data_IF_503288185297
#
_entry.id   IF_503288185297
#
_cell.length_a   1.000
_cell.length_b   1.000
_cell.length_c   1.000
_cell.angle_alpha   90.00
_cell.angle_beta   90.00
_cell.angle_gamma   90.00
#
_symmetry.space_group_name_H-M   'P 1'
#
loop_
_entity.id
_entity.type
_entity.pdbx_description
1 polymer ?
#
# COMPACT_ATOMS: atom_id res chain seq x y z
N UNK A 1 -10.20 -12.11 21.10
CA UNK A 1 -10.98 -10.94 20.22
C UNK A 1 -9.98 -10.39 19.28
N UNK A 2 -10.24 -10.76 18.28
CA UNK A 2 -8.81 -10.54 17.53
C UNK A 2 -9.46 -9.52 16.47
N UNK A 3 -8.45 -8.17 17.03
CA UNK A 3 -8.54 -6.84 16.28
C UNK A 3 -8.20 -6.65 15.20
N UNK A 4 -8.38 -7.32 14.51
CA UNK A 4 -8.36 -7.15 12.92
C UNK A 4 -9.25 -6.47 11.71
N UNK A 5 -8.85 -5.61 11.61
CA UNK A 5 -9.35 -4.38 10.50
C UNK A 5 -9.17 -4.37 9.20
N UNK A 6 -10.55 -4.26 8.42
CA UNK A 6 -10.46 -5.13 7.32
C UNK A 6 -10.04 -3.60 6.84
N UNK A 7 -8.79 -3.70 5.71
CA UNK A 7 -8.61 -2.86 5.15
C UNK A 7 -9.82 -1.54 4.52
N UNK A 8 -10.67 -2.17 3.85
CA UNK A 8 -11.27 -2.16 3.27
C UNK A 8 -12.97 -1.19 4.06
N UNK A 9 -13.10 -2.04 5.45
CA UNK A 9 -13.86 -1.38 6.31
C UNK A 9 -13.15 -0.04 6.61
N UNK A 10 -11.88 0.58 6.68
CA UNK A 10 -11.43 1.28 7.15
C UNK A 10 -11.28 2.15 5.91
N UNK A 11 -10.97 2.19 4.79
CA UNK A 11 -11.20 2.73 3.54
C UNK A 11 -12.95 4.01 3.74
N UNK A 12 -13.26 3.14 3.92
CA UNK A 12 -15.01 3.38 3.64
C UNK A 12 -15.25 4.06 4.85
N UNK A 13 -14.68 4.32 6.11
CA UNK A 13 -14.80 5.07 7.27
C UNK A 13 -14.35 6.40 6.92
N UNK A 14 -13.44 6.53 5.83
CA UNK A 14 -12.56 7.38 5.77
C UNK A 14 -12.75 8.44 4.60
N UNK A 15 -13.00 7.42 3.20
CA UNK A 15 -13.90 7.82 2.52
C UNK A 15 -14.83 9.06 2.18
N UNK A 16 -15.70 9.19 3.50
CA UNK A 16 -16.41 10.10 3.89
C UNK A 16 -15.36 11.35 4.53
N UNK A 17 -14.36 11.64 4.28
CA UNK A 17 -13.62 12.59 4.79
C UNK A 17 -12.67 13.03 4.12
N UNK A 18 -11.40 11.85 3.67
CA UNK A 18 -10.28 12.55 2.89
C UNK A 18 -10.98 12.03 1.03
N UNK A 19 -10.63 13.02 -0.04
CA UNK A 19 -11.18 12.74 -1.01
C UNK A 19 -10.27 12.41 -1.62
N UNK A 20 -8.87 11.09 -0.96
CA UNK A 20 -7.77 10.56 -2.07
C UNK A 20 -8.26 9.09 -2.20
N UNK A 21 -9.18 8.73 -3.06
CA UNK A 21 -9.20 7.63 -3.24
C UNK A 21 -8.27 7.02 -4.62
N UNK A 22 -7.27 6.14 -3.71
CA UNK A 22 -6.11 5.67 -4.26
C UNK A 22 -6.94 4.47 -5.34
N UNK A 23 -6.37 4.87 -6.75
CA UNK A 23 -7.11 3.74 -7.72
C UNK A 23 -7.17 2.12 -7.19
N UNK A 24 -8.46 1.66 -7.14
CA UNK A 24 -8.24 0.17 -7.25
C UNK A 24 -7.62 -0.20 -8.65
N UNK A 25 -6.41 -0.80 -8.24
CA UNK A 25 -5.77 -1.14 -9.64
C UNK A 25 -5.38 -3.53 -8.72
N UNK A 26 -5.40 -3.82 -10.39
CA UNK A 26 -6.00 -5.15 -9.92
C UNK A 26 -4.52 -5.93 -10.31
N UNK A 27 -3.61 -4.97 -9.40
CA UNK A 27 -2.03 -5.68 -9.87
C UNK A 27 -1.60 -6.07 -8.83
N UNK A 28 -2.96 -6.84 -7.62
CA UNK A 28 -2.66 -7.74 -6.33
C UNK A 28 -2.65 -6.91 -4.99
N UNK A 29 -2.40 -7.67 -3.92
CA UNK A 29 -2.30 -7.32 -2.87
C UNK A 29 -2.04 -5.21 -2.45
N UNK A 30 -3.00 -4.44 -2.29
CA UNK A 30 -2.61 -3.29 -1.91
C UNK A 30 -2.81 -3.12 -0.30
N UNK A 31 -1.13 -2.55 -0.17
CA UNK A 31 -0.31 -2.09 1.42
C UNK A 31 -0.52 -0.92 2.02
N UNK A 32 -0.60 -0.59 2.83
CA UNK A 32 -1.58 0.72 3.50
C UNK A 32 -0.39 0.56 5.07
N UNK A 33 0.03 2.24 4.87
CA UNK A 33 0.72 2.23 6.82
C UNK A 33 -0.36 2.91 7.24
N UNK A 34 -0.59 2.08 8.26
CA UNK A 34 -1.92 2.45 9.71
C UNK A 34 -1.82 3.33 10.38
N UNK A 35 -0.60 3.91 10.62
CA UNK A 35 0.07 5.11 11.21
C UNK A 35 0.02 6.73 10.48
N UNK A 36 0.22 5.94 9.59
CA UNK A 36 0.51 7.44 8.52
C UNK A 36 -0.69 7.78 7.51
N UNK A 37 -1.89 6.89 7.25
CA UNK A 37 -2.53 6.37 6.59
C UNK A 37 -2.01 7.15 5.22
N UNK A 38 -1.17 6.62 4.56
CA UNK A 38 -1.01 6.17 3.58
C UNK A 38 -0.54 5.14 2.54
N UNK A 39 -0.49 4.75 1.35
CA UNK A 39 0.53 4.15 0.45
C UNK A 39 2.07 4.25 -0.33
N UNK A 40 2.35 5.19 -0.20
CA UNK A 40 3.58 5.72 -0.09
C UNK A 40 4.79 5.14 0.62
N UNK A 41 5.56 4.03 -0.20
CA UNK A 41 6.60 3.29 0.76
C UNK A 41 7.82 3.85 -0.33
N UNK A 42 9.05 3.44 0.42
CA UNK A 42 10.28 3.46 0.02
C UNK A 42 10.59 2.14 0.04
N UNK A 43 11.29 1.50 -1.36
CA UNK A 43 12.29 0.51 -1.67
C UNK A 43 13.58 0.48 -1.51
N UNK A 44 14.29 0.26 -0.52
CA UNK A 44 15.68 0.02 -0.39
C UNK A 44 16.48 -1.07 -0.91
N UNK A 45 17.77 -0.65 -1.69
CA UNK A 45 18.25 -2.32 -2.30
C UNK A 45 18.60 -3.58 -1.54
N UNK A 46 18.61 -3.43 -0.29
CA UNK A 46 18.15 -4.09 0.11
C UNK A 46 17.46 -5.11 0.24
N UNK A 47 16.29 -4.77 0.05
CA UNK A 47 15.00 -5.38 0.11
C UNK A 47 14.10 -5.15 0.94
N UNK A 48 14.42 -3.86 1.99
CA UNK A 48 13.92 -3.60 2.84
C UNK A 48 12.55 -2.40 2.40
N UNK A 49 11.46 -2.24 2.76
CA UNK A 49 10.64 -1.07 2.66
C UNK A 49 9.90 -0.25 4.12
N UNK A 50 10.33 0.71 3.64
CA UNK A 50 9.84 1.33 4.85
C UNK A 50 8.55 2.43 4.40
N UNK A 51 8.13 3.20 5.13
CA UNK A 51 7.01 3.95 5.12
C UNK A 51 7.24 5.01 4.57
N UNK A 52 6.88 5.88 3.01
CA UNK A 52 7.72 6.83 3.09
C UNK A 52 7.72 8.35 4.08
N UNK A 53 6.60 8.53 4.88
CA UNK A 53 6.00 8.96 6.14
C UNK A 53 7.02 9.06 7.11
N UNK A 54 6.55 8.14 7.96
CA UNK A 54 6.78 7.87 9.71
C UNK A 54 8.21 7.13 9.75
N UNK A 55 9.04 6.24 8.13
CA UNK A 55 9.78 5.56 8.47
C UNK A 55 9.69 4.04 8.98
N UNK A 56 8.50 3.62 9.75
CA UNK A 56 8.09 2.20 9.99
C UNK A 56 8.58 1.57 8.90
N UNK A 57 9.47 0.14 9.30
CA UNK A 57 9.72 -1.14 8.54
C UNK A 57 8.35 -1.49 8.12
N UNK A 58 8.07 -1.75 7.11
CA UNK A 58 7.31 -2.99 6.72
C UNK A 58 7.54 -4.37 6.38
N UNK A 59 6.56 -5.06 6.72
CA UNK A 59 7.46 -6.64 6.62
C UNK A 59 6.29 -7.45 6.20
N UNK A 60 6.35 -8.76 5.41
CA UNK A 60 5.82 -9.21 5.20
C UNK A 60 5.29 -9.03 3.90
N UNK A 61 5.65 -7.57 2.88
CA UNK A 61 5.72 -7.35 2.12
C UNK A 61 6.07 -8.30 0.57
N UNK A 62 5.20 -8.55 -0.36
CA UNK A 62 5.34 -9.51 -1.60
C UNK A 62 5.52 -8.39 -2.94
N UNK A 63 6.63 -8.29 -3.34
CA UNK A 63 6.93 -7.25 -4.34
C UNK A 63 7.18 -8.10 -5.43
N UNK A 64 5.38 -7.89 -6.45
CA UNK A 64 5.78 -8.23 -7.67
C UNK A 64 6.54 -7.50 -8.27
N UNK A 65 8.02 -7.39 -9.21
CA UNK A 65 8.53 -6.72 -10.33
C UNK A 65 7.58 -6.13 -11.33
N UNK A 66 7.22 -5.22 -11.86
CA UNK A 66 6.44 -4.88 -12.81
C UNK A 66 7.15 -5.37 -14.05
N UNK A 67 6.12 -6.33 -14.59
CA UNK A 67 6.30 -7.19 -15.86
C UNK A 67 6.27 -5.40 -16.81
N UNK A 68 7.45 -5.35 -17.63
CA UNK A 68 8.10 -4.70 -18.74
C UNK A 68 6.71 -4.56 -19.72
N UNK A 69 5.89 -3.49 -19.65
CA UNK A 69 4.71 -3.25 -20.68
C UNK A 69 5.63 -3.49 -22.17
N UNK A 70 5.71 -4.57 -22.40
CA UNK A 70 5.48 -5.32 -24.19
C UNK A 70 5.37 -4.10 -24.74
N UNK A 71 5.75 -3.40 -25.47
CA UNK A 71 5.37 -2.39 -26.34
C UNK A 71 4.32 -2.76 -27.81
N UNK A 72 3.43 -2.32 -27.63
CA UNK A 72 2.68 -2.61 -29.10
C UNK A 72 3.09 -1.96 -30.52
N UNK A 73 3.94 -3.59 -31.46
CA UNK A 73 4.51 -3.15 -32.34
C UNK A 73 3.14 -2.67 -33.30
#
# INVERSE_FOLDING_TARGET
MENVVRLADYRRRRAAGSGRQAPANDWGPQYYCLKCDGDEFKLYASGMVHCAHCGSLMRNLLISGTKTEEAPQ
#
